data_IF_674285807489
#
_entry.id   IF_674285807489
#
_cell.length_a   1.000
_cell.length_b   1.000
_cell.length_c   1.000
_cell.angle_alpha   90.00
_cell.angle_beta   90.00
_cell.angle_gamma   90.00
#
_symmetry.space_group_name_H-M   'P 1'
#
loop_
_entity.id
_entity.type
_entity.pdbx_description
1 polymer ?
#
# COMPACT_ATOMS: atom_id res chain seq x y z
N UNK A 1 43.94 16.56 -25.97
CA UNK A 1 42.93 15.74 -26.98
C UNK A 1 41.76 17.18 -27.61
N UNK A 2 41.60 17.24 -28.66
CA UNK A 2 40.73 18.43 -29.35
C UNK A 2 39.44 18.61 -28.41
N UNK A 3 39.26 19.57 -28.13
CA UNK A 3 38.22 20.31 -27.26
C UNK A 3 36.71 19.40 -27.20
N UNK A 4 36.28 18.88 -28.47
CA UNK A 4 35.68 18.75 -28.84
C UNK A 4 35.37 17.02 -28.88
N UNK A 5 36.42 15.99 -28.93
CA UNK A 5 36.36 15.02 -28.52
C UNK A 5 36.43 14.78 -26.66
N UNK A 6 36.92 15.64 -25.89
CA UNK A 6 36.65 15.96 -24.68
C UNK A 6 35.09 15.94 -24.33
N UNK A 7 34.25 17.07 -24.93
CA UNK A 7 32.94 17.11 -24.87
C UNK A 7 32.59 15.39 -24.77
N UNK A 8 32.66 14.97 -26.33
CA UNK A 8 31.56 14.02 -26.54
C UNK A 8 31.94 12.49 -25.67
N UNK A 9 33.28 13.03 -24.63
CA UNK A 9 33.94 11.84 -24.00
C UNK A 9 32.77 12.21 -22.52
N UNK A 10 32.61 13.02 -22.20
CA UNK A 10 32.04 13.71 -21.24
C UNK A 10 30.10 13.71 -21.12
N UNK A 11 29.92 13.85 -22.47
CA UNK A 11 28.33 13.58 -23.26
C UNK A 11 28.01 12.11 -22.82
N UNK A 12 28.67 11.09 -23.44
CA UNK A 12 28.84 10.29 -23.18
C UNK A 12 28.92 9.65 -22.21
N UNK A 13 29.52 9.68 -21.05
CA UNK A 13 30.19 9.40 -19.76
C UNK A 13 28.75 10.01 -18.70
N UNK A 14 28.19 10.84 -18.96
CA UNK A 14 26.70 12.02 -18.48
C UNK A 14 25.75 10.14 -18.89
N UNK A 15 25.70 10.51 -20.58
CA UNK A 15 24.23 9.61 -20.68
C UNK A 15 24.33 8.38 -20.08
N UNK A 16 25.26 7.68 -20.15
CA UNK A 16 25.52 6.13 -19.58
C UNK A 16 25.34 6.19 -17.97
N UNK A 17 25.64 7.34 -17.47
CA UNK A 17 25.28 7.13 -16.01
C UNK A 17 23.95 7.39 -15.89
N UNK A 18 23.40 8.15 -16.69
CA UNK A 18 21.82 8.49 -16.11
C UNK A 18 20.84 7.49 -16.80
N UNK A 19 21.41 6.49 -18.01
CA UNK A 19 20.69 5.32 -17.87
C UNK A 19 20.94 3.91 -16.98
N UNK A 20 22.18 3.74 -16.54
CA UNK A 20 22.90 3.10 -15.30
C UNK A 20 21.29 3.75 -13.86
N UNK A 21 21.30 4.63 -13.59
CA UNK A 21 20.43 5.30 -12.74
C UNK A 21 18.89 5.38 -12.64
N UNK A 22 18.34 5.00 -14.56
CA UNK A 22 17.49 4.82 -14.86
C UNK A 22 16.86 3.10 -14.04
N UNK A 23 18.19 2.42 -14.34
CA UNK A 23 18.28 1.14 -14.42
C UNK A 23 17.90 0.81 -13.11
N UNK A 24 18.76 1.53 -11.81
CA UNK A 24 18.75 1.33 -10.84
C UNK A 24 17.28 1.44 -10.24
N UNK A 25 17.12 2.77 -10.14
CA UNK A 25 15.75 2.93 -9.99
C UNK A 25 14.57 2.02 -10.20
N UNK A 26 14.16 1.52 -11.42
CA UNK A 26 13.66 0.24 -11.49
C UNK A 26 13.95 -0.63 -11.10
N UNK A 27 15.06 -1.47 -10.48
CA UNK A 27 15.44 -2.41 -9.98
C UNK A 27 15.20 -2.51 -8.59
N UNK A 28 15.10 -1.25 -7.51
CA UNK A 28 14.58 -0.80 -6.21
C UNK A 28 13.06 -0.52 -6.27
N UNK A 29 12.76 -0.50 -7.26
CA UNK A 29 10.97 -0.41 -7.22
C UNK A 29 10.43 -1.00 -6.27
N UNK A 30 9.53 -0.97 -5.64
CA UNK A 30 8.89 -1.93 -4.76
C UNK A 30 7.57 -2.64 -5.44
N UNK A 31 7.62 -3.90 -5.53
CA UNK A 31 7.04 -4.84 -6.41
C UNK A 31 5.67 -5.60 -5.84
N UNK A 32 4.72 -5.50 -6.48
CA UNK A 32 3.41 -6.23 -5.72
C UNK A 32 3.46 -8.05 -5.88
N UNK A 33 2.13 -8.47 -5.39
CA UNK A 33 2.31 -9.76 -5.76
C UNK A 33 1.56 -10.25 -7.61
N UNK A 34 1.24 -9.41 -7.95
CA UNK A 34 1.26 -9.41 -9.51
C UNK A 34 2.96 -8.71 -10.13
N UNK A 35 3.57 -8.83 -9.64
CA UNK A 35 4.96 -8.08 -10.42
C UNK A 35 4.56 -6.43 -10.76
N UNK A 36 3.82 -5.72 -10.34
CA UNK A 36 3.49 -4.94 -11.18
C UNK A 36 4.11 -3.77 -9.80
N UNK A 37 4.68 -2.30 -9.97
CA UNK A 37 5.03 -1.73 -8.80
C UNK A 37 3.88 -1.46 -8.02
N UNK A 38 3.98 -1.12 -6.93
CA UNK A 38 3.03 -0.88 -5.62
C UNK A 38 3.05 0.61 -5.60
N UNK A 39 2.07 1.34 -5.23
CA UNK A 39 1.85 2.56 -4.93
C UNK A 39 0.49 2.46 -3.45
N UNK A 40 1.07 2.99 -2.47
CA UNK A 40 0.05 3.45 -1.21
C UNK A 40 -0.90 4.64 -2.19
N UNK A 41 -1.96 4.38 -2.29
CA UNK A 41 -3.07 5.36 -2.35
C UNK A 41 -3.14 6.32 -1.26
N UNK A 42 -2.52 7.73 -1.04
CA UNK A 42 -2.47 8.46 0.01
C UNK A 42 -4.01 9.26 0.42
N UNK A 43 -4.68 9.40 -0.61
CA UNK A 43 -6.25 9.81 -0.16
C UNK A 43 -6.95 8.90 0.73
N UNK A 44 -6.80 7.61 0.26
CA UNK A 44 -7.15 6.50 0.97
C UNK A 44 -7.07 6.72 2.06
N UNK A 45 -5.60 6.15 2.69
CA UNK A 45 -4.88 6.21 4.19
C UNK A 45 -5.86 7.52 4.88
N UNK A 46 -5.17 9.00 4.03
CA UNK A 46 -5.58 9.90 5.09
C UNK A 46 -7.29 10.15 5.60
N UNK A 47 -8.39 9.38 4.66
CA UNK A 47 -10.11 9.35 4.89
C UNK A 47 -9.91 7.61 6.19
N UNK A 48 -8.66 7.25 6.36
CA UNK A 48 -8.93 6.13 7.23
C UNK A 48 -8.76 6.00 8.45
N UNK A 49 -9.80 5.50 9.20
CA UNK A 49 -9.92 5.88 10.76
C UNK A 49 -9.19 5.09 11.15
N UNK A 50 -8.67 3.81 10.35
CA UNK A 50 -7.82 2.48 11.43
C UNK A 50 -6.99 2.08 10.00
N UNK A 51 -6.03 1.74 10.34
CA UNK A 51 -4.98 1.26 9.24
C UNK A 51 -4.13 0.32 10.01
N UNK A 52 -4.10 -1.67 9.24
CA UNK A 52 -4.20 -2.63 10.09
C UNK A 52 -3.73 -3.54 8.99
N UNK A 53 -2.71 -4.37 9.39
CA UNK A 53 -2.34 -5.22 8.77
C UNK A 53 -3.12 -6.62 9.45
N UNK A 54 -3.41 -7.54 8.07
CA UNK A 54 -4.48 -8.49 8.49
C UNK A 54 -4.06 -9.35 8.01
N UNK A 55 -3.72 -10.59 8.81
CA UNK A 55 -3.41 -11.82 8.60
C UNK A 55 -4.73 -12.50 8.20
N UNK A 56 -4.71 -13.00 6.55
CA UNK A 56 -6.22 -13.90 6.29
C UNK A 56 -6.02 -15.08 6.09
N UNK A 57 -6.79 -15.99 6.52
CA UNK A 57 -6.91 -17.29 6.84
C UNK A 57 -8.10 -17.95 6.01
N UNK A 58 -7.90 -18.49 5.00
CA UNK A 58 -8.81 -18.82 4.70
C UNK A 58 -9.46 -20.18 5.14
N UNK A 59 -10.28 -20.29 5.99
CA UNK A 59 -10.97 -21.58 6.61
C UNK A 59 -12.25 -21.58 5.63
N UNK A 60 -12.55 -22.91 5.91
CA UNK A 60 -13.86 -23.08 5.01
C UNK A 60 -15.19 -22.39 4.89
N UNK A 61 -14.42 -21.32 3.74
CA UNK A 61 -15.19 -20.12 2.73
C UNK A 61 -15.77 -19.11 3.61
N UNK A 62 -15.49 -18.55 5.03
CA UNK A 62 -15.57 -17.73 5.67
C UNK A 62 -13.92 -17.10 5.72
N UNK A 63 -13.56 -15.97 5.23
CA UNK A 63 -12.29 -14.81 4.96
C UNK A 63 -12.35 -14.46 6.52
N UNK A 64 -11.63 -15.13 7.64
CA UNK A 64 -11.01 -14.94 8.80
C UNK A 64 -9.81 -13.86 8.67
N UNK A 65 -10.30 -12.37 8.97
CA UNK A 65 -9.04 -11.78 9.09
C UNK A 65 -8.66 -11.24 10.65
N UNK A 66 -7.42 -12.01 11.01
CA UNK A 66 -6.96 -11.79 12.53
C UNK A 66 -6.17 -10.04 11.99
N UNK A 67 -6.32 -9.19 13.16
CA UNK A 67 -5.59 -8.03 13.25
C UNK A 67 -3.32 -8.62 13.97
N UNK A 68 -3.20 -8.58 12.63
CA UNK A 68 -2.00 -8.63 13.26
C UNK A 68 -0.98 -7.44 14.16
N UNK A 69 -1.40 -6.55 13.46
CA UNK A 69 -0.49 -5.54 14.01
C UNK A 69 -1.59 -4.34 13.63
N UNK A 70 -1.37 -3.20 14.32
CA UNK A 70 -2.48 -2.04 14.30
C UNK A 70 -1.54 -0.76 14.03
N UNK A 71 -1.51 -0.26 12.67
CA UNK A 71 -0.38 1.34 12.86
C UNK A 71 -0.77 2.45 12.98
N UNK A 72 -2.16 2.45 12.83
CA UNK A 72 -2.68 3.82 13.05
C UNK A 72 -4.30 3.36 13.57
N UNK A 73 -5.04 4.47 14.29
CA UNK A 73 -6.35 4.29 14.64
C UNK A 73 -6.87 5.37 15.43
N UNK A 74 -7.60 6.13 14.92
CA UNK A 74 -8.53 7.10 15.35
C UNK A 74 -9.91 6.83 16.52
N UNK A 75 -9.76 5.88 16.40
CA UNK A 75 -10.87 5.05 17.20
C UNK A 75 -10.78 4.77 18.58
N UNK A 76 -10.41 5.46 19.04
CA UNK A 76 -10.73 5.23 20.59
C UNK A 76 -10.46 3.99 20.80
N UNK A 77 -11.21 4.16 21.66
CA UNK A 77 -11.90 3.27 22.35
C UNK A 77 -12.74 1.98 21.68
N UNK A 78 -12.38 2.05 20.31
CA UNK A 78 -13.70 0.69 19.62
C UNK A 78 -12.29 0.38 18.32
N UNK A 79 -11.11 0.60 19.01
CA UNK A 79 -9.50 0.47 17.86
C UNK A 79 -9.77 -1.72 18.42
N UNK A 80 -9.87 -2.30 17.40
CA UNK A 80 -9.43 -4.01 17.64
C UNK A 80 -7.85 -4.08 17.98
N UNK A 81 -7.77 -4.74 19.04
CA UNK A 81 -6.37 -5.31 19.22
C UNK A 81 -5.95 -6.60 18.62
N UNK A 82 -4.36 -6.48 18.69
CA UNK A 82 -3.57 -7.33 17.90
C UNK A 82 -4.38 -8.92 18.55
N UNK A 83 -4.25 -9.58 17.30
CA UNK A 83 -5.49 -10.72 17.47
C UNK A 83 -6.52 -11.21 17.07
N UNK A 84 -7.38 -10.25 17.36
CA UNK A 84 -9.08 -9.89 17.26
C UNK A 84 -9.06 -10.55 15.80
N UNK A 85 -10.77 -10.75 15.87
CA UNK A 85 -10.98 -11.47 14.30
C UNK A 85 -11.83 -10.58 14.39
N UNK A 86 -11.94 -9.67 13.10
CA UNK A 86 -12.30 -8.89 12.40
C UNK A 86 -13.05 -9.12 11.16
N UNK A 87 -14.36 -8.48 11.31
CA UNK A 87 -15.80 -8.91 9.87
C UNK A 87 -15.49 -7.81 8.69
N UNK A 88 -14.96 -7.79 7.81
CA UNK A 88 -14.77 -6.68 7.02
C UNK A 88 -15.82 -7.12 5.80
N UNK A 89 -16.64 -6.24 5.27
CA UNK A 89 -17.78 -5.96 4.50
C UNK A 89 -17.80 -6.28 2.98
N UNK A 90 -16.42 -5.80 2.89
CA UNK A 90 -16.09 -5.11 1.30
C UNK A 90 -14.93 -5.69 0.93
N UNK A 91 -14.16 -7.01 1.40
CA UNK A 91 -13.29 -7.72 1.08
C UNK A 91 -13.41 -8.46 0.19
N UNK A 92 -12.22 -8.14 -1.00
CA UNK A 92 -12.49 -8.95 -2.11
C UNK A 92 -10.68 -9.29 -2.30
N UNK A 93 -10.19 -10.46 -1.67
CA UNK A 93 -8.99 -11.07 -1.70
C UNK A 93 -8.20 -11.49 -3.17
N UNK A 94 -7.14 -10.36 -3.71
CA UNK A 94 -6.63 -10.83 -4.60
C UNK A 94 -6.30 -12.41 -4.86
N UNK A 95 -6.31 -13.27 -6.11
CA UNK A 95 -5.90 -14.42 -5.83
C UNK A 95 -4.46 -14.97 -5.81
N UNK A 96 -4.21 -14.67 -4.81
CA UNK A 96 -2.23 -14.52 -4.19
C UNK A 96 -2.20 -15.39 -3.41
N UNK A 97 -0.59 -16.19 -3.14
CA UNK A 97 -0.79 -16.37 -1.75
C UNK A 97 -0.30 -15.44 -0.61
N UNK A 98 -0.46 -14.26 -0.61
CA UNK A 98 0.31 -13.90 -0.13
C UNK A 98 -1.00 -13.39 1.53
N UNK A 99 0.16 -13.55 2.49
CA UNK A 99 -0.66 -14.06 4.11
C UNK A 99 -0.93 -12.63 4.74
N UNK A 100 -0.63 -11.55 4.37
CA UNK A 100 -0.42 -10.25 5.28
C UNK A 100 -0.50 -8.90 4.53
N UNK A 101 -1.71 -8.99 4.30
CA UNK A 101 -2.16 -7.14 3.84
C UNK A 101 -2.26 -6.11 4.71
N UNK A 102 -1.55 -4.47 4.12
CA UNK A 102 -2.20 -3.18 4.79
C UNK A 102 -3.38 -2.91 3.91
N UNK A 103 -4.62 -2.38 5.17
CA UNK A 103 -5.74 -2.65 4.90
C UNK A 103 -5.97 -0.99 5.36
N UNK A 104 -6.80 0.23 4.97
CA UNK A 104 -7.47 1.32 5.52
C UNK A 104 -8.59 0.79 5.72
N UNK A 105 -9.46 1.11 7.23
CA UNK A 105 -10.49 0.94 7.36
C UNK A 105 -10.86 1.92 8.00
N UNK A 106 -12.69 1.83 7.75
CA UNK A 106 -13.24 3.10 8.96
C UNK A 106 -14.77 1.93 8.90
N UNK A 107 -15.11 2.41 10.03
CA UNK A 107 -16.25 1.89 11.05
C UNK A 107 -17.33 2.56 10.16
N UNK A 108 -18.18 1.33 9.97
CA UNK A 108 -19.64 1.45 9.66
C UNK A 108 -20.95 1.29 10.57
N UNK A 109 -21.16 0.47 11.65
CA UNK A 109 -21.64 0.61 12.21
C UNK A 109 -21.36 0.81 14.09
N UNK A 110 -21.04 2.07 14.01
CA UNK A 110 -20.73 2.60 15.43
C UNK A 110 -19.54 1.81 16.02
N UNK A 111 -18.63 0.94 15.65
CA UNK A 111 -17.37 0.59 15.96
C UNK A 111 -17.10 -1.23 15.78
N UNK A 112 -18.44 -1.89 15.26
CA UNK A 112 -18.83 -3.27 15.26
C UNK A 112 -18.42 -3.58 13.95
N UNK A 113 -18.34 -3.18 12.90
CA UNK A 113 -18.11 -3.31 11.55
C UNK A 113 -17.46 -2.60 11.33
N UNK A 114 -16.17 -3.23 10.22
CA UNK A 114 -15.32 -2.15 9.07
C UNK A 114 -15.53 -2.66 8.19
N UNK A 115 -14.92 -1.62 7.25
CA UNK A 115 -15.14 -1.41 6.02
C UNK A 115 -13.93 -0.94 5.45
N UNK A 116 -13.53 -1.37 4.00
CA UNK A 116 -12.04 -1.13 3.33
C UNK A 116 -12.70 0.21 2.80
N UNK A 117 -11.87 1.40 3.48
CA UNK A 117 -11.86 2.80 2.79
C UNK A 117 -11.84 2.71 1.19
N UNK A 118 -13.28 3.40 0.27
CA UNK A 118 -12.76 3.88 -0.80
C UNK A 118 -12.09 4.43 -1.49
N UNK A 119 -10.64 4.76 -2.54
CA UNK A 119 -9.94 6.02 -2.73
C UNK A 119 -11.19 6.73 -3.29
N UNK A 120 -10.85 8.19 -2.75
CA UNK A 120 -12.03 9.53 -3.29
C UNK A 120 -12.01 9.51 -4.61
N UNK A 121 -13.20 10.15 -5.09
CA UNK A 121 -13.20 10.74 -6.17
C UNK A 121 -12.53 12.14 -6.35
N UNK A 122 -11.95 12.50 -7.64
CA UNK A 122 -10.50 12.90 -8.16
C UNK A 122 -11.54 13.84 -9.19
N UNK A 123 -10.92 14.96 -9.87
CA UNK A 123 -11.39 15.35 -11.05
C UNK A 123 -10.83 14.67 -11.89
N UNK A 124 -11.63 13.72 -12.96
CA UNK A 124 -11.39 12.63 -13.70
C UNK A 124 -11.56 11.08 -13.12
N UNK A 125 -11.80 11.04 -11.77
CA UNK A 125 -11.97 9.51 -11.58
C UNK A 125 -12.81 9.50 -10.10
N UNK A 126 -13.56 8.45 -10.37
CA UNK A 126 -15.21 9.04 -9.85
C UNK A 126 -15.39 8.16 -8.66
N UNK A 127 -14.12 7.44 -7.77
CA UNK A 127 -14.04 7.55 -6.64
C UNK A 127 -14.34 6.46 -5.96
N UNK A 128 -14.35 5.11 -6.47
CA UNK A 128 -15.02 4.06 -5.34
C UNK A 128 -14.74 2.75 -5.91
N UNK A 129 -13.22 2.56 -6.53
CA UNK A 129 -12.24 1.59 -6.09
C UNK A 129 -11.76 1.14 -4.68
N UNK A 130 -11.81 0.14 -4.28
CA UNK A 130 -11.58 -0.26 -3.03
C UNK A 130 -10.01 -1.20 -3.61
N UNK A 131 -9.07 -0.71 -2.48
CA UNK A 131 -7.50 -1.42 -2.98
C UNK A 131 -7.05 -1.71 -1.14
N UNK A 132 -6.60 -3.24 -1.65
CA UNK A 132 -5.58 -3.40 -0.55
C UNK A 132 -4.24 -3.58 -0.77
N UNK A 133 -3.48 -3.46 0.27
CA UNK A 133 -1.77 -3.78 -0.50
C UNK A 133 -0.90 -4.60 0.57
N UNK A 134 -0.30 -5.67 -0.20
CA UNK A 134 0.71 -6.32 0.54
C UNK A 134 1.50 -5.69 1.30
N UNK A 135 1.22 -6.36 2.21
CA UNK A 135 2.17 -5.97 3.78
C UNK A 135 4.02 -5.79 3.56
N UNK A 136 4.86 -5.69 2.26
CA UNK A 136 5.66 -6.09 1.83
C UNK A 136 6.34 -5.19 2.73
N UNK A 137 7.96 -5.10 3.07
CA UNK A 137 8.51 -4.28 3.80
C UNK A 137 8.84 -2.86 2.71
N UNK A 138 8.74 -2.68 1.58
CA UNK A 138 8.90 -1.57 1.22
C UNK A 138 7.62 -0.54 0.86
N UNK A 139 6.23 -1.45 1.23
CA UNK A 139 5.16 -1.04 1.44
C UNK A 139 5.07 -0.31 2.65
N UNK A 140 5.51 -0.90 3.51
CA UNK A 140 5.64 -0.13 4.59
C UNK A 140 5.86 0.88 5.17
N UNK A 141 7.52 0.73 4.37
CA UNK A 141 8.24 1.84 4.37
C UNK A 141 7.75 2.91 3.73
N UNK A 142 7.01 2.66 2.63
CA UNK A 142 6.26 3.95 1.70
C UNK A 142 5.16 4.45 2.77
N UNK A 143 4.55 3.45 4.11
CA UNK A 143 3.24 3.70 4.75
C UNK A 143 3.90 4.76 5.77
N UNK A 144 5.39 4.38 5.94
CA UNK A 144 5.42 5.21 6.98
C UNK A 144 5.90 6.28 7.06
N UNK A 145 6.74 6.87 5.79
CA UNK A 145 6.44 8.43 4.74
C UNK A 145 4.92 8.78 4.64
N UNK A 146 4.03 8.54 4.83
CA UNK A 146 2.66 8.81 5.12
C UNK A 146 2.32 9.71 5.81
N UNK A 147 2.39 11.26 5.83
CA UNK A 147 1.73 12.15 6.95
C UNK A 147 -0.06 11.55 7.72
N UNK A 148 -0.01 11.41 9.14
CA UNK A 148 -1.80 11.04 9.46
C UNK A 148 -1.66 12.45 10.03
N UNK A 149 -2.98 12.36 9.90
CA UNK A 149 -3.72 13.72 11.02
C UNK A 149 -3.89 12.76 12.25
#
# INVERSE_FOLDING_TARGET
MKPNRLRLLLAMGLFLSWISYLGFLVAHTTRGTDGKPVRLSHPQFLTSELDVILEVNDEENIVLTRVTEVLYSSLKDKTPKVGDIVTINNLELPETQNKFWLVPLRSTDSGKSFEIVPIPASPGFSGRTVKIYPAFDGVLLQYKKLPKP
#
